data_IF_425139574548
#
_entry.id   IF_425139574548
#
_cell.length_a   1.000
_cell.length_b   1.000
_cell.length_c   1.000
_cell.angle_alpha   90.00
_cell.angle_beta   90.00
_cell.angle_gamma   90.00
#
_symmetry.space_group_name_H-M   'P 1'
#
loop_
_entity.id
_entity.type
_entity.pdbx_description
1 polymer ?
#
# COMPACT_ATOMS: atom_id res chain seq x y z
N UNK A 1 9.99 -17.09 7.19
CA UNK A 1 8.78 -16.02 7.99
C UNK A 1 8.09 -15.23 6.73
N UNK A 2 6.85 -15.65 6.89
CA UNK A 2 5.58 -14.96 5.44
C UNK A 2 6.08 -13.72 5.72
N UNK A 3 6.49 -13.06 4.02
CA UNK A 3 6.50 -11.61 3.78
C UNK A 3 5.00 -11.25 3.72
N UNK A 4 4.85 -9.73 4.94
CA UNK A 4 3.02 -9.33 4.92
C UNK A 4 3.94 -8.21 3.44
N UNK A 5 2.83 -8.84 2.02
CA UNK A 5 2.61 -8.02 0.69
C UNK A 5 1.97 -6.64 1.06
N UNK A 6 2.33 -5.46 0.59
CA UNK A 6 1.77 -4.42 0.94
C UNK A 6 1.81 -3.73 -0.47
N UNK A 7 0.21 -4.29 -1.51
CA UNK A 7 -0.34 -3.57 -2.96
C UNK A 7 -0.64 -2.45 -2.71
N UNK A 8 -0.64 -1.36 -3.59
CA UNK A 8 -1.55 -0.28 -4.14
C UNK A 8 -1.65 -0.62 -4.98
N UNK A 9 -3.20 -0.42 -4.76
CA UNK A 9 -3.98 -0.93 -5.99
C UNK A 9 -3.68 0.56 -7.05
N UNK A 10 -4.15 0.45 -8.24
CA UNK A 10 -3.75 1.48 -9.29
C UNK A 10 -5.16 1.53 -9.84
N UNK A 11 -6.12 1.51 -9.44
CA UNK A 11 -7.59 1.52 -9.84
C UNK A 11 -7.93 3.11 -9.57
N UNK A 12 -8.62 3.93 -10.95
CA UNK A 12 -9.06 4.87 -10.18
C UNK A 12 -7.76 5.94 -9.60
N UNK A 13 -7.05 5.43 -9.10
CA UNK A 13 -5.30 6.50 -8.70
C UNK A 13 -5.10 7.11 -9.64
N UNK A 14 -5.38 8.88 -9.19
CA UNK A 14 -4.52 9.85 -9.45
C UNK A 14 -3.17 9.64 -9.62
N UNK A 15 -1.99 10.47 -10.43
CA UNK A 15 -1.09 10.90 -10.13
C UNK A 15 -0.75 10.98 -8.67
N UNK A 16 -1.07 12.20 -8.44
CA UNK A 16 -1.21 13.04 -6.98
C UNK A 16 -1.33 12.04 -6.00
N UNK A 17 -1.94 11.68 -6.09
CA UNK A 17 -2.58 10.25 -5.05
C UNK A 17 -1.74 8.81 -4.72
N UNK A 18 -1.22 8.94 -5.92
CA UNK A 18 0.06 7.34 -6.23
C UNK A 18 0.88 8.22 -5.26
N UNK A 19 1.89 9.51 -5.64
CA UNK A 19 3.03 10.00 -5.33
C UNK A 19 2.89 10.16 -3.65
N UNK A 20 1.52 10.54 -3.27
CA UNK A 20 1.46 10.86 -1.52
C UNK A 20 1.24 9.21 -1.06
N UNK A 21 1.13 8.57 -1.40
CA UNK A 21 0.71 6.99 -1.12
C UNK A 21 2.09 6.66 -0.59
N UNK A 22 3.18 6.64 -2.32
CA UNK A 22 4.19 5.98 -1.75
C UNK A 22 5.36 6.92 -1.50
N UNK A 23 5.38 8.11 -1.08
CA UNK A 23 5.99 9.27 -0.35
C UNK A 23 5.69 8.74 1.14
N UNK A 24 4.47 8.38 1.65
CA UNK A 24 4.18 7.64 2.86
C UNK A 24 5.05 6.54 3.66
N UNK A 25 5.03 5.21 2.06
CA UNK A 25 5.33 4.08 2.49
C UNK A 25 7.13 4.69 2.61
N UNK A 26 7.90 5.14 1.99
CA UNK A 26 9.18 5.66 1.45
C UNK A 26 9.38 6.23 3.08
N UNK A 27 8.64 6.93 3.79
CA UNK A 27 8.98 8.15 4.88
C UNK A 27 8.87 6.97 5.74
N UNK A 28 7.97 5.87 6.01
CA UNK A 28 7.61 4.83 6.89
C UNK A 28 8.79 3.60 6.98
N UNK A 29 8.69 3.23 5.68
CA UNK A 29 9.49 1.54 5.33
C UNK A 29 10.80 2.26 4.47
N UNK A 30 11.19 3.04 4.01
CA UNK A 30 12.30 3.16 3.02
C UNK A 30 12.25 2.50 1.83
N UNK A 31 11.41 2.28 1.67
CA UNK A 31 11.24 1.18 0.07
C UNK A 31 10.30 1.60 -1.11
N UNK A 32 10.54 1.36 -2.08
CA UNK A 32 9.91 1.97 -3.43
C UNK A 32 8.99 0.38 -4.05
N UNK A 33 8.50 0.57 -4.96
CA UNK A 33 7.51 -0.60 -5.48
C UNK A 33 8.32 -1.66 -5.84
N UNK A 34 8.45 -2.99 -5.72
CA UNK A 34 9.21 -4.32 -6.09
C UNK A 34 10.06 -4.43 -5.18
N UNK A 35 10.38 -3.80 -4.24
CA UNK A 35 11.26 -4.14 -3.51
C UNK A 35 10.96 -4.32 -1.45
N UNK A 36 11.47 -5.22 -1.03
CA UNK A 36 11.11 -5.01 0.24
C UNK A 36 12.04 -4.57 1.24
N UNK A 37 11.42 -4.36 2.56
CA UNK A 37 12.14 -3.60 3.33
C UNK A 37 12.80 -4.56 4.26
N UNK A 38 14.48 -3.83 4.55
CA UNK A 38 15.93 -4.17 5.00
C UNK A 38 15.70 -5.71 6.20
N UNK A 39 14.68 -4.89 6.94
CA UNK A 39 14.09 -6.50 8.14
C UNK A 39 13.52 -8.52 7.40
N UNK A 40 12.89 -7.62 6.11
CA UNK A 40 12.40 -8.84 5.42
C UNK A 40 10.85 -8.79 5.70
N UNK A 41 10.45 -7.95 6.05
CA UNK A 41 8.94 -8.43 6.58
C UNK A 41 8.16 -7.91 5.56
N UNK A 42 8.13 -6.53 4.93
CA UNK A 42 7.42 -6.11 4.00
C UNK A 42 7.62 -5.96 2.70
N UNK A 43 6.89 -6.44 1.91
CA UNK A 43 7.15 -5.91 -0.14
C UNK A 43 5.74 -5.20 -0.40
N UNK A 44 6.47 -3.74 -1.02
CA UNK A 44 5.64 -3.05 -1.57
C UNK A 44 5.69 -3.44 -2.71
N UNK A 45 3.93 -3.63 -3.64
CA UNK A 45 3.90 -3.86 -5.18
C UNK A 45 2.90 -3.02 -5.65
N UNK A 46 2.85 -2.69 -6.45
CA UNK A 46 1.80 -2.22 -7.54
C UNK A 46 0.68 -3.04 -8.25
N UNK A 47 -0.04 -3.28 -7.64
CA UNK A 47 -1.18 -4.48 -8.45
C UNK A 47 -2.53 -3.69 -9.22
N UNK A 48 -2.99 -4.66 -10.01
CA UNK A 48 -4.13 -3.99 -10.32
C UNK A 48 -5.03 -5.22 -9.75
N UNK A 49 -5.91 -4.34 -8.61
CA UNK A 49 -6.81 -5.38 -7.42
C UNK A 49 -7.68 -6.16 -7.83
N UNK A 50 -8.60 -5.01 -8.49
CA UNK A 50 -10.09 -6.04 -9.39
C UNK A 50 -10.80 -5.00 -10.19
N UNK A 51 -11.42 -5.53 -10.91
CA UNK A 51 -11.95 -4.56 -12.47
C UNK A 51 -13.24 -4.17 -11.85
N UNK A 52 -13.72 -4.48 -10.87
CA UNK A 52 -15.10 -3.89 -10.21
C UNK A 52 -15.18 -2.91 -8.98
N UNK A 53 -13.75 -2.51 -8.74
CA UNK A 53 -13.08 -1.22 -7.78
C UNK A 53 -13.95 0.17 -8.35
N UNK A 54 -15.33 0.42 -7.58
CA UNK A 54 -15.66 1.86 -7.58
C UNK A 54 -14.47 2.77 -7.83
N UNK A 55 -14.47 4.09 -8.37
CA UNK A 55 -13.82 5.51 -8.04
C UNK A 55 -14.01 5.89 -6.45
N UNK A 56 -15.34 5.69 -5.70
CA UNK A 56 -15.61 5.83 -4.62
C UNK A 56 -15.02 5.14 -3.03
N UNK A 57 -14.06 4.37 -3.94
CA UNK A 57 -13.14 2.99 -2.94
C UNK A 57 -11.99 3.42 -3.42
N UNK A 58 -11.93 4.01 -4.30
CA UNK A 58 -9.64 4.09 -4.10
C UNK A 58 -9.70 5.70 -3.52
N UNK A 59 -8.71 5.28 -2.91
CA UNK A 59 -7.04 4.25 -2.93
C UNK A 59 -7.78 2.90 -1.98
N UNK A 60 -7.50 2.29 -2.70
CA UNK A 60 -7.23 1.05 -2.03
C UNK A 60 -6.19 0.19 -1.98
N UNK A 61 -5.64 -0.47 -0.69
CA UNK A 61 -4.71 -1.09 -0.46
C UNK A 61 -5.38 -2.59 0.15
N UNK A 62 -3.95 -2.89 -0.53
CA UNK A 62 -4.27 -4.58 0.18
C UNK A 62 -2.99 -5.54 1.10
N UNK A 63 -3.63 -5.61 1.75
CA UNK A 63 -1.89 -6.42 3.19
C UNK A 63 -2.49 -7.33 3.34
N UNK A 64 -1.46 -8.66 3.10
CA UNK A 64 -1.26 -9.87 3.48
C UNK A 64 -3.29 -10.33 2.97
N UNK A 65 -3.79 -10.12 1.59
CA UNK A 65 -4.94 -10.42 1.26
C UNK A 65 -5.84 -9.66 1.48
N UNK A 66 -5.92 -8.99 3.20
CA UNK A 66 -6.70 -7.79 3.48
C UNK A 66 -6.92 -6.34 2.72
N UNK A 67 -8.31 -6.36 2.43
CA UNK A 67 -8.51 -4.75 1.32
C UNK A 67 -8.84 -3.45 2.33
N UNK A 68 -8.31 -2.55 2.35
CA UNK A 68 -8.57 -1.28 2.60
C UNK A 68 -8.84 -0.43 1.48
N UNK A 69 -10.10 0.07 1.79
CA UNK A 69 -10.79 1.05 0.65
C UNK A 69 -10.47 2.26 1.46
N UNK A 70 -10.71 3.40 0.60
CA UNK A 70 -10.31 5.39 0.76
C UNK A 70 -9.02 5.19 1.71
N UNK A 71 -8.25 4.41 1.38
CA UNK A 71 -6.88 4.57 2.09
C UNK A 71 -5.80 6.52 2.00
N UNK A 72 -6.01 6.94 2.89
CA UNK A 72 -5.19 8.28 2.99
C UNK A 72 -4.02 7.55 3.48
N UNK A 73 -2.96 8.60 3.32
CA UNK A 73 -1.60 8.64 3.42
C UNK A 73 -1.32 8.25 4.98
N UNK A 74 -2.44 8.91 5.24
CA UNK A 74 -2.09 8.81 7.02
C UNK A 74 -2.66 7.29 8.23
N UNK A 75 -3.72 6.99 7.29
CA UNK A 75 -4.20 5.92 7.48
C UNK A 75 -3.10 4.61 6.91
N UNK A 76 -2.36 4.76 5.80
CA UNK A 76 -1.75 4.06 5.44
C UNK A 76 -0.59 3.43 6.10
N UNK A 77 0.33 5.01 6.78
CA UNK A 77 0.98 4.82 8.11
C UNK A 77 0.60 4.51 9.08
N UNK A 78 -0.31 4.30 9.72
CA UNK A 78 -1.24 3.68 10.53
C UNK A 78 -1.19 2.17 11.07
N UNK A 79 -1.90 1.53 9.26
CA UNK A 79 -1.54 0.89 8.88
C UNK A 79 -0.46 -0.32 9.20
N UNK A 80 0.70 0.65 8.31
CA UNK A 80 2.27 -0.41 8.54
C UNK A 80 2.85 -0.35 10.01
N UNK A 81 2.44 0.36 10.68
CA UNK A 81 3.10 0.79 12.04
C UNK A 81 2.01 -0.51 12.84
N UNK A 82 1.33 -0.92 12.24
CA UNK A 82 0.28 -2.62 13.57
C UNK A 82 1.22 -3.49 12.75
N UNK A 83 1.73 -3.60 11.31
CA UNK A 83 2.41 -5.29 10.92
C UNK A 83 3.98 -4.96 10.91
N UNK A 84 4.30 -4.07 11.20
CA UNK A 84 5.86 -3.41 11.46
C UNK A 84 6.15 -3.95 12.67
N UNK A 85 5.75 -5.12 13.55
CA UNK A 85 5.98 -4.73 15.41
C UNK A 85 6.89 -6.15 15.24
#
# INVERSE_FOLDING_TARGET
MPVTRLEICTEHLSIEVREALLDAVWNALRISPGMVTADGNVELALAQCDPDIRPEDAPLVRVDGQEFRNVTPERLVTLMKRWSR
#
